data_IF_041137375129
#
_entry.id   IF_041137375129
#
_cell.length_a   1.000
_cell.length_b   1.000
_cell.length_c   1.000
_cell.angle_alpha   90.00
_cell.angle_beta   90.00
_cell.angle_gamma   90.00
#
_symmetry.space_group_name_H-M   'P 1'
#
loop_
_entity.id
_entity.type
_entity.pdbx_description
1 polymer ?
#
# COMPACT_ATOMS: atom_id res chain seq x y z
N UNK A 1 -4.69 -17.42 21.54
CA UNK A 1 -3.43 -17.88 21.33
C UNK A 1 -3.20 -18.58 19.57
N UNK A 2 -4.21 -19.86 19.91
CA UNK A 2 -4.29 -20.66 18.68
C UNK A 2 -5.34 -20.15 17.76
N UNK A 3 -6.07 -19.69 18.31
CA UNK A 3 -7.21 -19.19 17.13
C UNK A 3 -6.71 -17.99 16.53
N UNK A 4 -6.17 -17.26 17.12
CA UNK A 4 -5.20 -16.13 16.18
C UNK A 4 -4.69 -16.74 15.57
N UNK A 5 -3.56 -17.47 16.08
CA UNK A 5 -2.26 -17.90 14.82
C UNK A 5 -3.06 -18.37 13.72
N UNK A 6 -4.18 -18.92 13.74
CA UNK A 6 -5.41 -19.62 12.82
C UNK A 6 -5.31 -18.80 11.75
N UNK A 7 -6.33 -17.53 12.21
CA UNK A 7 -7.11 -16.16 11.70
C UNK A 7 -5.92 -15.22 11.17
N UNK A 8 -4.52 -15.52 11.66
CA UNK A 8 -3.52 -15.12 9.98
C UNK A 8 -2.69 -15.93 9.81
N UNK A 9 -2.19 -17.32 9.73
CA UNK A 9 -1.55 -17.82 8.94
C UNK A 9 -2.57 -18.41 8.12
N UNK A 10 -3.49 -18.98 8.18
CA UNK A 10 -4.18 -19.34 7.18
C UNK A 10 -4.66 -18.50 6.23
N UNK A 11 -5.16 -17.41 6.10
CA UNK A 11 -5.43 -16.62 4.83
C UNK A 11 -3.97 -16.32 4.34
N UNK A 12 -2.97 -15.79 5.23
CA UNK A 12 -1.89 -15.38 4.79
C UNK A 12 -0.98 -16.49 4.02
N UNK A 13 -0.98 -17.68 4.29
CA UNK A 13 -0.28 -19.58 3.69
C UNK A 13 -1.63 -19.15 2.08
N UNK A 14 -2.78 -19.51 2.50
CA UNK A 14 -3.84 -19.56 0.88
C UNK A 14 -3.66 -18.32 -0.36
N UNK A 15 -3.08 -17.00 0.07
CA UNK A 15 -3.05 -16.01 -0.22
C UNK A 15 -1.44 -16.77 -0.97
N UNK A 16 0.00 -16.63 -0.56
CA UNK A 16 0.83 -16.48 -0.85
C UNK A 16 0.81 -17.87 -2.24
N UNK A 17 -0.12 -19.28 -1.43
CA UNK A 17 -0.03 -20.33 -2.51
C UNK A 17 -1.00 -20.07 -3.87
N UNK A 18 -1.95 -19.18 -3.98
CA UNK A 18 -2.88 -18.94 -4.67
C UNK A 18 -2.03 -17.86 -5.50
N UNK A 19 -1.24 -17.00 -5.26
CA UNK A 19 -0.26 -16.11 -5.79
C UNK A 19 0.95 -17.10 -6.80
N UNK A 20 1.54 -17.33 -5.71
CA UNK A 20 3.09 -18.09 -6.44
C UNK A 20 2.48 -19.39 -6.96
N UNK A 21 2.11 -19.70 -6.99
CA UNK A 21 2.01 -21.51 -7.17
C UNK A 21 0.55 -21.59 -8.03
N UNK A 22 -0.18 -20.25 -8.22
CA UNK A 22 -1.09 -21.43 -9.23
C UNK A 22 -1.28 -19.80 -10.21
N UNK A 23 -1.98 -18.47 -9.44
CA UNK A 23 -1.66 -16.89 -10.32
C UNK A 23 -0.49 -16.96 -11.31
N UNK A 24 0.45 -17.03 -10.93
CA UNK A 24 2.07 -16.54 -11.73
C UNK A 24 2.42 -17.78 -13.02
N UNK A 25 2.22 -18.75 -12.35
CA UNK A 25 2.60 -19.88 -13.90
C UNK A 25 1.69 -19.76 -14.59
N UNK A 26 0.07 -19.96 -13.82
CA UNK A 26 -1.50 -19.58 -15.06
C UNK A 26 -1.02 -17.97 -15.90
N UNK A 27 -0.99 -17.22 -15.01
CA UNK A 27 -0.30 -16.08 -16.11
C UNK A 27 0.64 -16.17 -17.19
N UNK A 28 1.66 -16.84 -16.60
CA UNK A 28 2.68 -16.44 -17.49
C UNK A 28 2.43 -17.60 -18.82
N UNK A 29 1.90 -18.72 -18.56
CA UNK A 29 1.43 -19.76 -19.75
C UNK A 29 -0.02 -18.78 -20.83
N UNK A 30 -0.86 -17.76 -20.13
CA UNK A 30 -1.92 -17.30 -20.35
C UNK A 30 -1.54 -15.99 -21.16
N UNK A 31 -0.93 -15.52 -21.25
CA UNK A 31 -0.66 -14.42 -22.52
C UNK A 31 0.36 -14.98 -23.40
N UNK A 32 1.22 -16.17 -23.18
CA UNK A 32 1.57 -16.36 -24.20
C UNK A 32 0.91 -17.16 -25.46
N UNK A 33 -0.48 -17.60 -24.91
CA UNK A 33 -1.30 -18.68 -25.41
C UNK A 33 -2.88 -17.60 -26.29
N UNK A 34 -3.08 -16.49 -25.43
CA UNK A 34 -3.98 -15.62 -25.95
C UNK A 34 -3.81 -14.45 -26.06
N UNK A 35 -3.94 -13.44 -27.33
CA UNK A 35 -3.27 -12.61 -27.48
C UNK A 35 -4.40 -11.40 -26.77
N UNK A 36 -5.26 -11.65 -26.78
CA UNK A 36 -6.07 -10.84 -25.53
C UNK A 36 -5.63 -10.20 -24.43
N UNK A 37 -4.81 -11.53 -23.65
CA UNK A 37 -4.26 -11.77 -22.51
C UNK A 37 -3.21 -10.54 -22.46
N UNK A 38 -2.28 -11.27 -23.65
CA UNK A 38 -1.10 -10.25 -23.94
C UNK A 38 -1.08 -8.97 -23.66
N UNK A 39 -2.17 -8.60 -24.42
CA UNK A 39 -2.40 -7.07 -24.86
C UNK A 39 -2.90 -6.58 -23.80
N UNK A 40 -3.79 -6.76 -22.91
CA UNK A 40 -4.51 -6.63 -21.23
C UNK A 40 -3.10 -6.19 -20.22
N UNK A 41 -2.61 -7.33 -20.13
CA UNK A 41 -0.97 -6.72 -19.00
C UNK A 41 -0.08 -6.59 -19.86
N UNK A 42 0.00 -6.29 -21.01
CA UNK A 42 1.40 -5.45 -21.36
C UNK A 42 1.33 -4.21 -21.01
N UNK A 43 2.54 -3.33 -21.36
CA UNK A 43 2.91 -2.25 -20.91
C UNK A 43 1.69 -0.97 -21.32
N UNK A 44 1.72 -0.32 -19.86
CA UNK A 44 0.67 0.63 -20.63
C UNK A 44 1.18 2.00 -20.72
N UNK A 45 0.47 2.66 -20.62
CA UNK A 45 0.66 4.45 -21.52
C UNK A 45 1.86 5.27 -20.51
N UNK A 46 1.38 4.96 -19.06
CA UNK A 46 2.16 5.44 -18.32
C UNK A 46 3.53 5.50 -18.21
N UNK A 47 3.75 3.66 -18.20
CA UNK A 47 4.80 3.21 -17.99
C UNK A 47 5.45 2.99 -19.25
N UNK A 48 4.96 3.38 -20.07
CA UNK A 48 5.96 3.78 -21.50
C UNK A 48 6.58 4.77 -21.26
N UNK A 49 5.49 6.27 -20.71
CA UNK A 49 6.50 7.22 -20.44
C UNK A 49 7.32 7.26 -19.57
N UNK A 50 7.51 6.56 -18.37
CA UNK A 50 8.57 6.32 -17.42
C UNK A 50 9.38 5.51 -18.21
N UNK A 51 9.55 4.55 -18.99
CA UNK A 51 10.37 3.95 -19.99
C UNK A 51 11.18 4.70 -20.89
N UNK A 52 10.45 5.93 -21.36
CA UNK A 52 11.41 6.37 -22.18
C UNK A 52 12.27 7.48 -21.51
N UNK A 53 11.83 7.81 -20.42
CA UNK A 53 12.59 8.41 -19.23
C UNK A 53 13.31 7.93 -19.12
N UNK A 54 13.55 6.68 -18.38
CA UNK A 54 14.65 5.81 -17.98
C UNK A 54 15.79 5.61 -19.28
N UNK A 55 14.89 5.28 -20.70
CA UNK A 55 16.15 5.59 -21.81
C UNK A 55 16.67 6.59 -21.68
N UNK A 56 15.88 8.23 -21.78
CA UNK A 56 16.94 8.72 -21.94
C UNK A 56 17.89 9.37 -20.94
N UNK A 57 18.24 8.87 -19.33
CA UNK A 57 18.53 8.97 -18.50
C UNK A 57 19.91 8.06 -18.99
N UNK A 58 19.38 6.81 -19.18
CA UNK A 58 20.44 5.83 -19.62
C UNK A 58 21.18 6.39 -20.87
N UNK A 59 20.99 6.57 -22.13
CA UNK A 59 21.34 7.45 -23.28
C UNK A 59 22.95 8.65 -22.49
N UNK A 60 21.88 9.25 -21.70
CA UNK A 60 22.71 10.60 -21.27
C UNK A 60 24.08 9.81 -20.27
N UNK A 61 23.94 8.89 -19.82
CA UNK A 61 24.60 7.79 -18.79
C UNK A 61 25.95 7.81 -19.50
N UNK A 62 26.10 6.71 -20.54
CA UNK A 62 27.00 6.53 -21.56
C UNK A 62 27.61 7.97 -22.09
N UNK A 63 26.79 9.10 -22.74
CA UNK A 63 27.54 10.02 -23.03
C UNK A 63 28.61 10.64 -22.05
N UNK A 64 27.77 11.44 -20.97
CA UNK A 64 28.37 11.27 -19.86
C UNK A 64 29.68 10.39 -19.26
N UNK A 65 29.89 9.40 -19.40
CA UNK A 65 31.15 7.96 -19.27
C UNK A 65 31.91 8.55 -20.27
N UNK A 66 31.77 8.96 -21.70
CA UNK A 66 32.74 9.18 -22.78
C UNK A 66 33.31 10.58 -22.68
N UNK A 67 32.57 11.68 -22.27
CA UNK A 67 32.69 13.24 -21.67
C UNK A 67 34.39 12.95 -20.83
N UNK A 68 34.22 11.80 -19.62
CA UNK A 68 34.71 11.69 -18.50
C UNK A 68 36.08 10.98 -18.92
N UNK A 69 36.33 10.67 -20.05
CA UNK A 69 37.18 9.53 -20.57
C UNK A 69 37.19 8.17 -19.76
N UNK A 70 35.89 7.94 -18.95
CA UNK A 70 35.65 6.45 -18.69
C UNK A 70 35.85 5.12 -19.44
N UNK A 71 35.21 5.35 -20.73
CA UNK A 71 34.53 4.60 -21.51
C UNK A 71 34.92 5.48 -22.93
N UNK A 72 35.65 4.19 -24.07
CA UNK A 72 35.44 4.54 -25.46
C UNK A 72 34.08 5.02 -26.15
N UNK A 73 33.87 6.46 -26.94
CA UNK A 73 33.29 6.36 -27.43
C UNK A 73 32.28 5.16 -28.21
N UNK A 74 30.97 5.26 -27.51
CA UNK A 74 30.30 3.58 -28.55
C UNK A 74 30.15 4.11 -30.02
N UNK A 75 29.99 3.47 -30.72
CA UNK A 75 29.66 3.67 -32.32
C UNK A 75 28.12 3.69 -32.19
N UNK A 76 27.40 4.83 -33.26
CA UNK A 76 25.72 4.60 -33.38
C UNK A 76 25.04 3.72 -33.42
N UNK A 77 25.68 2.38 -33.68
CA UNK A 77 25.02 1.08 -34.09
C UNK A 77 25.21 0.59 -32.49
N UNK A 78 26.33 0.44 -31.81
CA UNK A 78 26.50 -0.21 -30.55
C UNK A 78 25.68 0.51 -29.71
N UNK A 79 25.51 1.88 -29.61
CA UNK A 79 24.63 2.42 -28.67
C UNK A 79 22.93 2.16 -28.79
N UNK A 80 23.19 2.22 -30.31
CA UNK A 80 21.33 1.36 -30.56
C UNK A 80 21.25 0.34 -29.78
N UNK A 81 22.19 -0.81 -30.13
CA UNK A 81 22.18 -2.43 -29.74
C UNK A 81 21.75 -1.80 -28.14
N UNK A 82 22.56 -1.53 -27.17
CA UNK A 82 22.40 -1.31 -25.71
C UNK A 82 20.82 -0.65 -25.48
N UNK A 83 20.60 0.41 -26.33
CA UNK A 83 19.66 1.28 -25.69
C UNK A 83 18.27 0.10 -26.06
N UNK A 84 18.24 -0.91 -27.47
CA UNK A 84 17.47 -1.31 -27.35
C UNK A 84 17.03 -2.86 -26.24
N UNK A 85 18.22 -2.94 -25.94
CA UNK A 85 18.36 -4.29 -24.71
C UNK A 85 17.67 -4.09 -23.95
N UNK A 86 18.13 -2.57 -23.32
CA UNK A 86 17.60 -2.05 -21.85
C UNK A 86 16.26 -1.84 -21.99
N UNK A 87 15.81 -1.14 -23.35
CA UNK A 87 13.98 -1.43 -23.83
C UNK A 87 13.39 -2.73 -23.60
N UNK A 88 14.36 -3.77 -24.14
CA UNK A 88 13.35 -4.99 -23.76
C UNK A 88 13.45 -5.52 -22.87
N UNK A 89 14.49 -5.08 -22.18
CA UNK A 89 14.58 -5.37 -20.54
C UNK A 89 13.06 -5.12 -19.37
N UNK A 90 13.69 -3.00 -19.99
CA UNK A 90 12.44 -2.72 -19.34
C UNK A 90 10.78 -3.17 -19.31
N UNK A 91 10.24 -3.44 -20.80
CA UNK A 91 9.46 -4.07 -21.24
C UNK A 91 8.79 -5.16 -20.23
N UNK A 92 9.75 -6.46 -20.10
CA UNK A 92 9.79 -7.70 -19.48
C UNK A 92 9.57 -7.03 -18.26
N UNK A 93 9.96 -6.10 -17.83
CA UNK A 93 10.06 -6.00 -16.20
C UNK A 93 8.70 -5.16 -16.20
N UNK A 94 8.14 -4.46 -16.73
CA UNK A 94 6.76 -3.75 -16.37
C UNK A 94 6.10 -4.72 -17.09
N UNK A 95 5.80 -6.04 -17.64
CA UNK A 95 4.82 -6.87 -18.23
C UNK A 95 5.01 -7.52 -17.01
N UNK A 96 5.79 -8.49 -16.76
CA UNK A 96 6.08 -9.04 -15.38
C UNK A 96 5.29 -8.68 -14.03
N UNK A 97 5.86 -7.05 -13.81
CA UNK A 97 5.01 -5.79 -12.77
C UNK A 97 3.42 -6.20 -13.19
N UNK A 98 2.69 -5.96 -14.04
CA UNK A 98 1.37 -6.13 -14.76
C UNK A 98 0.88 -7.54 -14.24
N UNK A 99 1.69 -8.44 -14.41
CA UNK A 99 1.30 -9.83 -14.21
C UNK A 99 1.04 -10.07 -12.17
N UNK A 100 1.90 -9.31 -12.04
CA UNK A 100 2.01 -9.44 -10.51
C UNK A 100 0.64 -8.53 -9.54
N UNK A 101 1.00 -7.76 -10.35
CA UNK A 101 -0.69 -6.84 -9.95
C UNK A 101 -1.91 -7.34 -9.93
N UNK A 102 -1.61 -7.96 -11.04
CA UNK A 102 -3.35 -9.05 -11.88
C UNK A 102 -3.38 -9.89 -10.47
N UNK A 103 -2.22 -10.80 -10.07
CA UNK A 103 -1.97 -12.03 -8.97
C UNK A 103 -2.89 -11.11 -7.79
N UNK A 104 -2.16 -10.53 -7.83
CA UNK A 104 -2.38 -9.87 -5.66
C UNK A 104 -3.82 -9.56 -5.84
N UNK A 105 -4.20 -8.86 -7.09
CA UNK A 105 -5.78 -8.69 -6.88
C UNK A 105 -6.80 -9.96 -6.35
N UNK A 106 -6.43 -11.46 -6.85
CA UNK A 106 -6.97 -12.42 -6.84
C UNK A 106 -6.70 -12.88 -5.78
N UNK A 107 -5.36 -13.39 -5.40
CA UNK A 107 -4.75 -13.43 -4.02
C UNK A 107 -5.12 -13.06 -2.65
N UNK A 108 -5.19 -11.68 -3.24
CA UNK A 108 -5.96 -10.92 -2.11
C UNK A 108 -7.87 -11.00 -1.91
N UNK A 109 -8.11 -11.72 -2.61
CA UNK A 109 -9.52 -11.92 -3.20
C UNK A 109 -9.32 -12.58 -2.01
N UNK A 110 -9.13 -14.28 -2.48
CA UNK A 110 -8.43 -15.44 -1.25
C UNK A 110 -8.76 -15.01 0.10
N UNK A 111 -7.32 -14.24 0.20
CA UNK A 111 -7.49 -13.72 1.53
C UNK A 111 -8.56 -13.02 2.37
N UNK A 112 -9.02 -12.61 1.48
CA UNK A 112 -10.45 -11.97 2.29
C UNK A 112 -11.76 -12.74 2.62
N UNK A 113 -11.78 -13.32 1.25
CA UNK A 113 -13.04 -15.11 1.54
C UNK A 113 -12.16 -16.09 2.84
N UNK A 114 -11.16 -16.56 2.56
CA UNK A 114 -10.72 -17.13 4.10
C UNK A 114 -10.76 -16.66 5.36
N UNK A 115 -10.30 -15.54 5.19
CA UNK A 115 -10.38 -14.37 6.36
C UNK A 115 -12.15 -14.40 6.96
N UNK A 116 -13.10 -13.96 5.97
CA UNK A 116 -14.18 -14.06 6.06
C UNK A 116 -15.09 -15.73 6.70
N UNK A 117 -14.61 -16.39 6.01
CA UNK A 117 -14.93 -17.75 6.42
C UNK A 117 -14.94 -18.18 7.73
N UNK A 118 -13.24 -17.92 8.11
CA UNK A 118 -12.62 -18.57 9.55
C UNK A 118 -13.68 -17.76 10.55
N UNK A 119 -13.58 -16.25 9.86
CA UNK A 119 -14.86 -15.63 10.89
C UNK A 119 -15.86 -16.17 10.96
N UNK A 120 -16.77 -16.38 10.00
CA UNK A 120 -17.88 -16.93 9.66
C UNK A 120 -18.26 -18.08 10.70
N UNK A 121 -17.32 -18.70 10.48
CA UNK A 121 -17.85 -20.55 10.88
C UNK A 121 -17.23 -20.48 12.47
N UNK A 122 -16.38 -19.97 13.21
CA UNK A 122 -15.77 -19.73 14.48
C UNK A 122 -16.36 -18.92 15.17
N UNK A 123 -17.71 -18.26 15.11
CA UNK A 123 -18.30 -17.34 16.06
C UNK A 123 -18.08 -17.60 17.70
N UNK A 124 -18.26 -18.91 18.06
CA UNK A 124 -17.54 -18.56 19.98
C UNK A 124 -16.30 -18.16 19.81
N UNK A 125 -14.86 -18.35 18.83
CA UNK A 125 -13.81 -18.20 19.52
C UNK A 125 -14.13 -16.72 19.27
N UNK A 126 -14.65 -15.78 18.04
CA UNK A 126 -14.31 -14.50 17.56
C UNK A 126 -15.16 -13.98 18.90
N UNK A 127 -16.24 -14.15 19.90
CA UNK A 127 -16.72 -13.86 20.50
C UNK A 127 -16.01 -13.93 22.20
N UNK A 128 -15.41 -14.67 22.59
CA UNK A 128 -14.08 -14.80 23.94
C UNK A 128 -13.08 -13.68 22.90
N UNK A 129 -12.70 -14.07 21.66
CA UNK A 129 -11.89 -12.82 21.25
C UNK A 129 -12.71 -11.00 20.96
N UNK A 130 -13.72 -10.72 21.21
CA UNK A 130 -13.84 -9.68 21.22
C UNK A 130 -14.54 -8.87 22.73
N UNK A 131 -14.56 -9.96 23.43
CA UNK A 131 -15.02 -10.41 25.12
C UNK A 131 -13.64 -9.61 25.80
N UNK A 132 -12.84 -10.55 25.03
CA UNK A 132 -11.14 -9.91 25.48
C UNK A 132 -10.35 -8.88 25.62
N UNK A 133 -10.63 -8.40 24.15
CA UNK A 133 -10.62 -7.26 23.31
C UNK A 133 -11.48 -6.03 24.34
N UNK A 134 -12.42 -5.87 24.72
CA UNK A 134 -13.20 -5.46 25.63
C UNK A 134 -12.94 -5.22 26.94
N UNK A 135 -12.13 -6.15 27.32
CA UNK A 135 -12.21 -6.49 29.21
C UNK A 135 -10.74 -5.60 29.06
N UNK A 136 -9.76 -5.61 28.07
CA UNK A 136 -8.67 -5.15 27.71
C UNK A 136 -8.54 -3.63 27.90
N UNK A 137 -9.37 -3.14 27.23
CA UNK A 137 -9.65 -1.61 26.87
C UNK A 137 -10.51 -1.54 28.07
N UNK A 138 -11.49 -1.75 28.41
CA UNK A 138 -11.92 -1.56 29.77
C UNK A 138 -11.47 -1.50 31.04
N UNK A 139 -10.13 -2.53 31.24
CA UNK A 139 -9.22 -2.45 32.51
C UNK A 139 -8.10 -0.92 32.29
N UNK A 140 -8.24 -0.45 31.42
CA UNK A 140 -7.57 1.07 30.76
C UNK A 140 -8.46 2.16 31.79
N UNK A 141 -7.74 2.67 32.48
CA UNK A 141 -8.48 4.10 32.83
C UNK A 141 -9.20 5.02 32.00
N UNK A 142 -9.95 5.82 32.50
CA UNK A 142 -10.99 6.57 30.74
C UNK A 142 -9.82 7.89 31.02
N UNK A 143 -8.58 8.29 31.98
CA UNK A 143 -7.75 8.82 31.53
C UNK A 143 -6.89 8.24 30.27
N UNK A 144 -6.52 7.17 30.85
CA UNK A 144 -5.73 6.68 29.59
C UNK A 144 -6.26 6.27 28.57
N UNK A 145 -7.81 5.36 28.25
CA UNK A 145 -8.14 5.72 27.16
C UNK A 145 -8.03 6.92 26.27
N UNK A 146 -8.31 8.12 27.16
CA UNK A 146 -8.40 9.59 25.86
C UNK A 146 -6.75 9.78 26.05
N UNK A 147 -6.36 9.53 26.50
CA UNK A 147 -5.05 9.80 25.99
C UNK A 147 -4.16 8.51 24.88
N UNK A 148 -4.77 7.62 24.75
CA UNK A 148 -4.43 6.19 24.12
C UNK A 148 -5.00 7.01 22.42
N UNK A 149 -6.45 7.13 22.79
CA UNK A 149 -6.69 7.69 21.47
C UNK A 149 -6.05 9.09 20.98
N UNK A 150 -5.91 10.13 21.73
CA UNK A 150 -5.24 11.75 21.30
C UNK A 150 -3.54 11.05 20.19
N UNK A 151 -3.09 10.28 21.12
CA UNK A 151 -2.01 9.79 20.33
C UNK A 151 -1.78 8.97 19.21
N UNK A 152 -3.45 7.84 19.17
CA UNK A 152 -2.81 7.18 18.14
C UNK A 152 -3.41 8.33 17.00
N UNK A 153 -4.56 9.07 17.06
CA UNK A 153 -4.81 10.11 16.14
C UNK A 153 -4.11 10.94 15.59
N UNK A 154 -3.00 11.95 16.44
CA UNK A 154 -1.80 12.36 16.82
C UNK A 154 -0.59 11.96 15.63
N UNK A 155 -0.57 10.43 15.90
CA UNK A 155 0.79 9.87 14.94
C UNK A 155 -0.05 9.72 13.68
N UNK A 156 -1.37 8.89 13.22
CA UNK A 156 -2.05 8.38 12.37
C UNK A 156 -2.08 10.38 11.12
N UNK A 157 -3.01 11.01 12.20
CA UNK A 157 -3.70 12.30 11.19
C UNK A 157 -3.14 13.27 11.95
N UNK A 158 -1.72 13.56 12.72
CA UNK A 158 -1.15 14.67 12.92
C UNK A 158 -1.05 15.40 11.54
N UNK A 159 -0.35 16.75 11.72
CA UNK A 159 0.63 17.19 10.20
C UNK A 159 2.15 16.25 9.83
N UNK A 160 2.48 15.50 10.54
CA UNK A 160 3.51 14.48 10.33
C UNK A 160 3.07 13.40 9.43
N UNK A 161 1.92 13.25 9.66
CA UNK A 161 1.38 12.23 8.41
C UNK A 161 1.44 11.71 7.27
N UNK A 162 1.30 12.98 6.65
CA UNK A 162 1.75 13.16 4.99
C UNK A 162 2.71 12.37 4.23
N UNK A 163 3.61 11.96 5.08
CA UNK A 163 4.17 11.05 4.13
C UNK A 163 3.76 9.82 4.65
N UNK A 164 3.90 9.50 5.57
CA UNK A 164 2.79 8.17 5.92
C UNK A 164 2.11 7.98 5.39
N UNK A 165 0.70 9.02 4.80
CA UNK A 165 -0.38 9.15 3.44
C UNK A 165 0.06 8.46 2.14
N UNK A 166 1.38 9.46 2.17
CA UNK A 166 1.84 8.94 0.67
C UNK A 166 2.49 7.57 0.42
N UNK A 167 3.19 7.21 1.32
CA UNK A 167 3.76 5.63 1.29
C UNK A 167 2.72 4.62 1.46
N UNK A 168 1.67 4.68 2.16
CA UNK A 168 0.63 3.83 2.10
C UNK A 168 -0.34 3.87 0.46
N UNK A 169 -0.61 4.84 0.03
CA UNK A 169 -1.26 4.81 -0.83
C UNK A 169 -0.06 4.45 -2.02
N UNK A 170 1.44 4.86 -2.12
CA UNK A 170 2.13 4.77 -3.44
C UNK A 170 2.08 2.83 -3.13
N UNK A 171 2.26 2.16 -2.34
CA UNK A 171 2.47 0.65 -1.79
C UNK A 171 0.84 0.01 -2.35
N UNK A 172 -0.41 0.43 -1.90
CA UNK A 172 -1.81 0.07 -2.72
C UNK A 172 -1.35 0.35 -3.60
N UNK A 173 -1.00 1.36 -4.69
CA UNK A 173 -1.27 1.24 -6.18
C UNK A 173 -0.23 0.99 -6.97
N UNK A 174 1.07 0.27 -6.09
CA UNK A 174 1.99 -0.16 -7.01
C UNK A 174 1.15 -2.11 -6.51
N UNK A 175 0.66 -1.88 -5.74
CA UNK A 175 0.27 -3.23 -5.07
C UNK A 175 -0.86 -3.99 -5.96
N UNK A 176 -1.69 -3.68 -6.36
CA UNK A 176 -2.67 -3.50 -7.04
C UNK A 176 -2.58 -3.05 -8.23
N UNK A 177 -1.46 -2.74 -8.76
CA UNK A 177 -1.11 -1.46 -10.77
C UNK A 177 -1.91 -0.94 -10.71
N UNK A 178 -2.40 -0.42 -10.09
CA UNK A 178 -3.69 0.89 -10.01
C UNK A 178 -2.95 2.40 -10.81
N UNK A 179 -3.70 2.65 -11.86
CA UNK A 179 -2.97 4.13 -12.71
C UNK A 179 -3.89 5.11 -11.97
N UNK A 180 -3.12 5.86 -11.28
CA UNK A 180 -3.80 6.93 -10.06
C UNK A 180 -2.83 8.13 -10.86
N UNK A 181 -3.49 9.21 -11.06
CA UNK A 181 -2.77 10.36 -11.18
C UNK A 181 -2.29 11.01 -9.89
N UNK A 182 -1.05 11.66 -10.21
CA UNK A 182 -0.59 12.23 -9.18
C UNK A 182 -1.13 13.33 -8.77
N UNK A 183 -1.94 14.31 -9.41
CA UNK A 183 -2.78 14.94 -8.69
C UNK A 183 -3.70 14.95 -7.66
N UNK A 184 -4.17 13.47 -8.22
CA UNK A 184 -5.31 12.75 -7.44
C UNK A 184 -4.66 12.02 -5.87
N UNK A 185 -3.65 11.52 -6.27
CA UNK A 185 -3.31 11.32 -4.93
C UNK A 185 -2.53 12.50 -3.78
N UNK A 186 -2.09 13.53 -4.27
CA UNK A 186 -1.99 14.98 -3.79
C UNK A 186 -3.05 15.25 -3.23
N UNK A 187 -4.40 15.37 -3.93
CA UNK A 187 -5.35 15.70 -2.89
C UNK A 187 -6.14 14.90 -2.18
N UNK A 188 -5.81 13.57 -2.10
CA UNK A 188 -6.35 12.82 -1.00
C UNK A 188 -5.33 13.26 -0.15
N UNK A 189 -4.14 13.13 0.21
CA UNK A 189 -3.38 13.12 0.72
C UNK A 189 -3.39 14.31 1.73
N UNK A 190 -3.96 15.48 0.60
CA UNK A 190 -4.00 17.27 1.36
C UNK A 190 -5.27 17.10 2.46
N UNK A 191 -6.44 16.17 1.48
CA UNK A 191 -8.10 16.75 2.09
C UNK A 191 -8.36 15.58 3.08
N UNK A 192 -8.25 14.23 3.22
CA UNK A 192 -8.84 13.25 3.66
C UNK A 192 -8.15 13.42 4.71
N UNK A 193 -6.92 13.16 4.77
CA UNK A 193 -6.29 13.02 6.28
C UNK A 193 -6.51 14.20 7.48
N UNK A 194 -6.81 15.10 6.85
CA UNK A 194 -7.14 16.92 7.70
C UNK A 194 -8.54 16.94 7.72
N UNK A 195 -9.36 16.12 7.09
CA UNK A 195 -10.44 15.67 7.30
C UNK A 195 -11.32 15.08 8.55
N UNK A 196 -10.40 13.96 8.35
CA UNK A 196 -10.57 12.70 9.47
C UNK A 196 -10.15 13.31 10.51
N UNK A 197 -8.97 14.07 10.71
CA UNK A 197 -8.26 14.93 12.05
C UNK A 197 -9.12 16.00 12.53
N UNK A 198 -10.07 16.39 11.45
CA UNK A 198 -10.67 17.26 12.31
C UNK A 198 -12.42 17.15 12.81
N UNK A 199 -12.46 15.27 12.24
CA UNK A 199 -13.97 15.12 12.73
C UNK A 199 -13.49 14.13 14.03
N UNK A 200 -12.65 13.67 14.20
CA UNK A 200 -12.05 13.04 15.59
C UNK A 200 -11.80 13.75 16.30
N UNK A 201 -10.64 15.29 16.13
CA UNK A 201 -11.02 15.84 17.08
C UNK A 201 -12.30 16.75 17.45
N UNK A 202 -13.11 17.11 16.44
CA UNK A 202 -14.74 17.53 17.27
C UNK A 202 -15.04 16.67 17.55
N UNK A 203 -15.40 14.89 17.75
CA UNK A 203 -15.96 14.46 18.27
C UNK A 203 -14.91 13.61 19.78
N UNK A 204 -13.66 13.87 19.81
CA UNK A 204 -12.91 14.00 21.50
C UNK A 204 -13.59 15.58 21.77
N UNK A 205 -13.88 16.50 21.91
CA UNK A 205 -13.80 17.33 21.87
C UNK A 205 -15.89 17.68 22.69
N UNK A 206 -16.61 16.73 22.08
CA UNK A 206 -17.55 16.84 21.98
C UNK A 206 -18.10 15.65 23.50
N UNK A 207 -17.20 14.25 23.20
CA UNK A 207 -17.86 13.16 23.90
C UNK A 207 -16.64 13.06 25.52
N UNK A 208 -15.63 13.60 25.15
CA UNK A 208 -14.37 13.19 26.36
C UNK A 208 -14.67 13.86 27.44
N UNK A 209 -15.24 14.95 27.54
CA UNK A 209 -15.24 16.29 28.77
C UNK A 209 -16.91 15.66 29.36
N UNK A 210 -17.92 14.53 28.64
CA UNK A 210 -19.23 13.21 29.48
C UNK A 210 -18.28 12.35 30.01
N UNK A 211 -17.00 11.34 29.35
CA UNK A 211 -16.65 10.53 30.23
C UNK A 211 -16.25 10.69 31.84
N UNK A 212 -15.55 12.05 32.13
CA UNK A 212 -14.82 12.02 33.46
C UNK A 212 -14.38 13.56 33.37
N UNK A 213 -14.87 13.99 34.73
CA UNK A 213 -14.27 15.67 35.34
C UNK A 213 -13.42 16.23 35.13
N UNK A 214 -12.36 14.96 35.32
CA UNK A 214 -10.59 14.95 35.24
C UNK A 214 -10.38 15.42 33.74
N UNK A 215 -11.00 14.57 33.23
CA UNK A 215 -10.87 15.19 31.64
C UNK A 215 -11.13 16.38 30.92
N UNK A 216 -12.37 16.90 31.78
CA UNK A 216 -12.20 17.91 30.96
C UNK A 216 -11.71 19.51 31.58
N UNK A 217 -10.88 18.80 32.90
CA UNK A 217 -10.13 20.01 33.57
C UNK A 217 -8.97 20.11 32.85
N UNK A 218 -7.99 19.52 31.99
CA UNK A 218 -6.95 18.89 31.21
C UNK A 218 -7.00 19.71 29.98
N UNK A 219 -8.43 19.46 29.50
CA UNK A 219 -8.89 20.06 28.04
C UNK A 219 -8.67 21.29 28.60
N UNK A 220 -9.18 22.07 29.86
CA UNK A 220 -9.47 23.18 29.73
C UNK A 220 -8.32 23.79 30.10
N UNK A 221 -6.95 23.31 30.71
CA UNK A 221 -5.87 23.85 30.66
C UNK A 221 -5.10 23.90 29.05
N UNK A 222 -5.23 22.95 28.76
CA UNK A 222 -4.92 23.22 27.15
C UNK A 222 -5.24 24.17 26.40
N UNK A 223 -6.72 24.21 26.57
CA UNK A 223 -7.41 25.71 25.95
C UNK A 223 -7.00 26.73 26.58
N UNK A 224 -6.22 26.89 27.89
CA UNK A 224 -5.80 28.33 28.22
C UNK A 224 -4.22 28.53 27.65
N UNK A 225 -3.60 27.86 26.73
CA UNK A 225 -2.05 27.80 26.29
C UNK A 225 -2.37 27.69 24.40
#
# INVERSE_FOLDING_TARGET
AKFLAILIIIPWALDFMVHDYVLMPFLDRYVKTVPLAAQVLDVRRHQKLEMVKELKVERARYRFEEEIGKSPPLSDEEAWLELRHKALELRDEWRLENRRAFANIWSDMVFGISLFLILYFNQSKVALLKFTGYKIINNISDTGKAFLIILVTDIFLGYHSESGWQTLLEVIVEHYGLEVDQAALTIFICLIPVVIDACVKLWLFKFLPRLSPKVSNIFQEMKRH
#
